data_IF_581467761844
#
_entry.id   IF_581467761844
#
_cell.length_a   1.000
_cell.length_b   1.000
_cell.length_c   1.000
_cell.angle_alpha   90.00
_cell.angle_beta   90.00
_cell.angle_gamma   90.00
#
_symmetry.space_group_name_H-M   'P 1'
#
loop_
_entity.id
_entity.type
_entity.pdbx_description
1 polymer ?
#
# COMPACT_ATOMS: atom_id res chain seq x y z
N UNK A 1 4.90 6.66 1.44
CA UNK A 1 5.98 8.11 -0.02
C UNK A 1 4.65 7.93 -0.75
N UNK A 2 4.02 9.69 -0.23
CA UNK A 2 3.40 10.49 -1.30
C UNK A 2 4.28 10.65 -2.52
N UNK A 3 3.66 11.46 -3.70
CA UNK A 3 4.38 11.85 -4.33
C UNK A 3 4.23 13.61 -4.52
N UNK A 4 5.10 14.21 -3.61
CA UNK A 4 5.43 15.61 -3.56
C UNK A 4 6.27 16.24 -4.54
N UNK A 5 5.43 17.37 -4.93
CA UNK A 5 6.38 18.75 -5.76
C UNK A 5 6.64 19.89 -5.85
N UNK A 6 7.68 20.38 -5.65
CA UNK A 6 7.95 21.69 -5.33
C UNK A 6 8.64 22.73 -6.57
N UNK A 7 8.14 23.81 -6.54
CA UNK A 7 9.15 25.24 -7.14
C UNK A 7 9.44 25.88 -6.35
N UNK A 8 10.27 26.59 -6.51
CA UNK A 8 11.09 27.64 -6.28
C UNK A 8 10.95 28.55 -7.32
N UNK A 9 10.30 30.29 -7.19
CA UNK A 9 10.49 31.09 -8.16
C UNK A 9 11.55 32.23 -7.59
N UNK A 10 12.13 32.46 -8.22
CA UNK A 10 13.57 33.68 -8.30
C UNK A 10 13.15 35.13 -8.48
N UNK A 11 13.44 36.01 -7.37
CA UNK A 11 13.46 37.52 -7.84
C UNK A 11 13.43 37.98 -9.02
N UNK A 12 14.81 37.11 -9.81
CA UNK A 12 15.49 36.89 -10.85
C UNK A 12 14.25 36.50 -12.92
N UNK A 13 13.61 35.86 -11.73
CA UNK A 13 12.36 35.24 -13.09
C UNK A 13 10.90 36.42 -12.91
N UNK A 14 11.19 37.34 -11.31
CA UNK A 14 9.91 37.83 -11.46
C UNK A 14 10.32 39.33 -12.25
N UNK A 15 11.40 39.45 -12.28
CA UNK A 15 12.52 40.79 -13.04
C UNK A 15 11.95 40.89 -14.74
N UNK A 16 12.20 39.51 -15.02
CA UNK A 16 11.88 39.54 -16.69
C UNK A 16 11.07 39.71 -17.02
N UNK A 17 10.09 39.45 -16.04
CA UNK A 17 8.49 38.72 -16.88
C UNK A 17 7.28 39.27 -15.91
N UNK A 18 6.32 39.82 -16.75
CA UNK A 18 4.64 40.53 -15.61
C UNK A 18 3.95 38.99 -15.70
N UNK A 19 3.78 38.21 -16.33
CA UNK A 19 3.36 36.52 -16.56
C UNK A 19 4.29 35.43 -16.55
N UNK A 20 4.20 34.43 -15.15
CA UNK A 20 5.13 33.47 -15.27
C UNK A 20 4.38 32.42 -15.47
N UNK A 21 4.70 31.26 -16.60
CA UNK A 21 3.89 29.88 -16.38
C UNK A 21 4.83 28.79 -16.25
N UNK A 22 4.72 28.15 -15.33
CA UNK A 22 5.10 26.81 -14.67
C UNK A 22 3.97 25.68 -14.72
N UNK A 23 5.00 24.98 -15.32
CA UNK A 23 4.60 23.42 -15.52
C UNK A 23 5.08 22.96 -14.28
N UNK A 24 4.23 21.90 -13.50
CA UNK A 24 4.45 21.61 -11.93
C UNK A 24 4.01 20.23 -12.38
N UNK A 25 4.97 19.03 -12.98
CA UNK A 25 4.50 17.60 -12.72
C UNK A 25 4.48 16.44 -11.41
N UNK A 26 3.16 16.24 -10.95
CA UNK A 26 3.85 15.34 -9.77
C UNK A 26 3.33 14.20 -10.46
N UNK A 27 4.50 12.80 -10.29
CA UNK A 27 4.77 11.66 -10.47
C UNK A 27 3.16 11.04 -9.94
N UNK A 28 2.44 10.86 -10.37
CA UNK A 28 1.26 9.76 -9.92
C UNK A 28 1.39 8.62 -10.05
N UNK A 29 1.50 8.06 -8.66
CA UNK A 29 2.33 6.08 -8.54
C UNK A 29 1.09 5.42 -9.29
N UNK A 30 1.30 4.75 -10.22
CA UNK A 30 0.06 3.82 -10.39
C UNK A 30 0.09 2.70 -9.41
N UNK A 31 -0.93 2.84 -8.37
CA UNK A 31 -1.14 2.00 -7.13
C UNK A 31 -2.29 1.08 -7.58
N UNK A 32 -2.29 -0.02 -6.99
CA UNK A 32 -3.69 -0.90 -6.51
C UNK A 32 -4.06 -0.77 -5.13
N UNK A 33 -5.27 -0.98 -5.08
CA UNK A 33 -6.34 -0.93 -3.80
C UNK A 33 -6.66 -2.39 -4.26
N UNK A 34 -6.10 -3.23 -2.86
CA UNK A 34 -6.69 -4.26 -2.63
C UNK A 34 -7.26 -4.60 -1.41
N UNK A 35 -8.71 -5.00 -1.61
CA UNK A 35 -9.70 -4.74 -0.41
C UNK A 35 -10.10 -6.23 -0.26
N UNK A 36 -10.71 -6.83 1.07
CA UNK A 36 -10.76 -7.83 1.45
C UNK A 36 -11.74 -8.39 2.76
N UNK A 37 -12.36 -9.37 2.64
CA UNK A 37 -13.05 -9.56 4.19
C UNK A 37 -12.89 -11.37 4.54
N UNK A 38 -12.16 -11.04 6.10
CA UNK A 38 -11.56 -12.37 6.16
C UNK A 38 -13.10 -13.07 7.13
N UNK A 39 -13.22 -14.47 6.71
CA UNK A 39 -14.48 -14.93 7.50
C UNK A 39 -13.73 -16.34 8.00
N UNK A 40 -14.83 -16.50 9.00
CA UNK A 40 -14.16 -18.00 9.43
C UNK A 40 -15.34 -19.32 8.40
N UNK A 41 -15.28 -20.46 9.32
CA UNK A 41 -16.03 -21.35 8.53
C UNK A 41 -17.69 -21.35 8.76
N UNK A 42 -17.75 -20.51 9.31
CA UNK A 42 -19.69 -20.04 9.82
C UNK A 42 -19.93 -19.56 9.32
N UNK A 43 -18.62 -17.99 8.33
CA UNK A 43 -18.87 -16.84 7.69
C UNK A 43 -18.87 -15.81 8.42
N UNK A 44 -18.67 -16.06 10.02
CA UNK A 44 -18.62 -14.76 10.90
C UNK A 44 -17.26 -13.97 10.50
N UNK A 45 -17.38 -12.86 10.73
CA UNK A 45 -16.40 -12.15 10.43
C UNK A 45 -14.48 -12.12 11.29
N UNK A 46 -13.87 -12.21 11.23
CA UNK A 46 -12.73 -12.42 11.76
C UNK A 46 -11.60 -10.96 12.17
N UNK A 47 -11.85 -10.35 13.30
CA UNK A 47 -11.03 -9.19 13.69
C UNK A 47 -9.74 -9.49 14.11
N UNK A 48 -8.96 -8.40 14.06
CA UNK A 48 -7.39 -8.69 14.25
C UNK A 48 -6.47 -9.80 13.07
N UNK A 49 -7.48 -10.74 12.02
CA UNK A 49 -6.41 -11.29 11.60
C UNK A 49 -5.01 -10.62 10.67
N UNK A 50 -4.26 -11.29 10.54
CA UNK A 50 -3.01 -10.65 9.96
C UNK A 50 -2.82 -10.98 8.48
N UNK A 51 -2.82 -10.25 8.26
CA UNK A 51 -2.49 -10.03 6.21
C UNK A 51 -1.62 -9.89 6.03
N UNK A 52 -0.23 -10.88 5.68
CA UNK A 52 0.91 -10.08 4.84
C UNK A 52 0.70 -11.05 3.56
N UNK A 53 1.91 -9.46 2.78
CA UNK A 53 2.12 -9.07 1.57
C UNK A 53 2.98 -9.51 1.38
N UNK A 54 3.37 -10.73 0.34
CA UNK A 54 4.60 -11.03 -0.25
C UNK A 54 4.73 -10.66 -2.27
N UNK A 55 4.98 -9.85 -1.94
CA UNK A 55 5.90 -9.38 -3.71
C UNK A 55 6.74 -10.96 -4.36
N UNK A 56 6.68 -11.50 -5.23
CA UNK A 56 7.34 -12.31 -6.25
C UNK A 56 7.93 -11.82 -7.30
N UNK A 57 8.78 -11.26 -7.24
CA UNK A 57 9.45 -10.50 -8.70
C UNK A 57 10.29 -12.35 -9.83
N UNK A 58 9.46 -12.17 -11.12
CA UNK A 58 9.81 -13.59 -11.87
C UNK A 58 11.05 -12.68 -13.04
N UNK A 59 11.54 -11.66 -12.67
CA UNK A 59 13.06 -10.81 -13.74
C UNK A 59 13.95 -11.80 -12.63
N UNK A 60 14.04 -12.52 -11.57
CA UNK A 60 14.86 -12.86 -11.10
C UNK A 60 15.39 -14.55 -11.53
N UNK A 61 16.54 -15.42 -11.61
CA UNK A 61 16.82 -17.05 -11.45
C UNK A 61 17.40 -16.92 -10.03
N UNK A 62 16.99 -17.88 -9.19
CA UNK A 62 15.64 -18.29 -8.60
C UNK A 62 14.89 -16.62 -8.31
N UNK A 63 13.37 -16.74 -8.51
CA UNK A 63 12.60 -15.77 -8.30
C UNK A 63 12.47 -15.05 -6.58
N UNK A 64 12.70 -13.99 -6.81
CA UNK A 64 13.11 -12.91 -5.75
C UNK A 64 11.71 -12.67 -5.02
N UNK A 65 11.13 -13.72 -3.64
CA UNK A 65 10.01 -13.53 -2.93
C UNK A 65 10.39 -12.23 -1.52
N UNK A 66 9.53 -11.22 -1.73
CA UNK A 66 9.84 -10.52 -0.03
C UNK A 66 8.57 -10.04 0.18
N UNK A 67 8.12 -10.09 1.88
CA UNK A 67 7.39 -9.07 2.27
C UNK A 67 7.22 -7.65 2.15
N UNK A 68 6.09 -7.12 1.54
CA UNK A 68 5.97 -5.90 0.92
C UNK A 68 5.16 -5.05 2.10
N UNK A 69 4.43 -5.41 2.85
CA UNK A 69 3.03 -5.01 3.47
C UNK A 69 2.49 -6.12 4.88
N UNK A 70 2.04 -5.09 5.48
CA UNK A 70 1.23 -6.28 6.18
C UNK A 70 -0.18 -5.24 6.48
N UNK A 71 -1.37 -5.71 6.90
CA UNK A 71 -2.96 -4.58 6.87
C UNK A 71 -3.46 -5.76 8.44
N UNK A 72 -4.40 -5.35 8.89
CA UNK A 72 -5.11 -6.21 9.87
C UNK A 72 -6.46 -5.65 9.76
N UNK A 73 -7.36 -7.05 9.50
CA UNK A 73 -8.68 -6.57 9.61
C UNK A 73 -9.56 -6.30 10.43
N UNK A 74 -10.49 -5.42 10.51
CA UNK A 74 -11.33 -4.51 11.62
C UNK A 74 -12.04 -5.41 12.25
N UNK A 75 -13.03 -4.72 12.82
CA UNK A 75 -14.36 -5.81 13.78
C UNK A 75 -14.99 -6.10 12.50
N UNK A 76 -15.47 -6.08 11.65
CA UNK A 76 -16.05 -6.55 10.66
C UNK A 76 -15.67 -7.49 9.65
N UNK A 77 -14.20 -8.28 9.62
CA UNK A 77 -13.28 -8.58 9.00
C UNK A 77 -12.85 -8.42 8.22
N UNK A 78 -12.99 -7.05 7.50
CA UNK A 78 -12.23 -6.26 6.45
C UNK A 78 -11.07 -5.71 6.65
N UNK A 79 -10.44 -5.84 5.54
CA UNK A 79 -8.92 -5.39 4.99
C UNK A 79 -8.77 -4.55 3.93
N UNK A 80 -8.21 -3.30 3.85
CA UNK A 80 -7.96 -2.52 2.53
C UNK A 80 -5.86 -2.11 3.12
N UNK A 81 -5.49 -2.32 1.50
CA UNK A 81 -4.28 -2.14 1.51
C UNK A 81 -4.03 -1.82 -0.15
N UNK A 82 -2.61 -0.70 -0.18
CA UNK A 82 -2.29 0.10 -1.19
C UNK A 82 -1.02 -0.29 -1.27
N UNK A 83 -0.81 -0.88 -2.72
CA UNK A 83 0.32 -1.23 -3.22
C UNK A 83 1.14 -0.49 -4.66
N UNK A 84 2.08 -0.55 -4.85
CA UNK A 84 2.55 -0.37 -6.19
C UNK A 84 2.04 -1.20 -6.99
N UNK A 85 1.89 -0.89 -8.43
CA UNK A 85 1.45 -1.95 -9.39
C UNK A 85 3.04 -1.72 -10.30
N UNK A 86 3.16 -2.88 -9.86
CA UNK A 86 3.96 -3.37 -11.56
C UNK A 86 4.13 -4.25 -12.17
N UNK A 87 4.42 -4.49 -13.38
CA UNK A 87 3.93 -5.43 -14.67
C UNK A 87 4.32 -6.84 -14.11
N UNK A 88 5.67 -6.70 -13.42
CA UNK A 88 5.92 -7.88 -13.99
C UNK A 88 6.10 -9.02 -12.67
N UNK A 89 5.14 -8.61 -11.68
CA UNK A 89 5.32 -9.29 -10.04
C UNK A 89 4.14 -9.40 -9.67
N UNK A 90 4.08 -10.86 -9.63
CA UNK A 90 2.96 -11.27 -8.32
C UNK A 90 3.17 -11.04 -7.37
N UNK A 91 1.14 -10.90 -6.73
CA UNK A 91 1.65 -10.60 -5.00
C UNK A 91 0.67 -12.13 -4.39
N UNK A 92 1.25 -12.54 -3.53
CA UNK A 92 1.07 -13.27 -2.86
C UNK A 92 0.86 -13.34 -1.45
N UNK A 93 -0.99 -13.58 -0.81
CA UNK A 93 -1.69 -12.81 0.18
C UNK A 93 -1.30 -14.18 1.36
N UNK A 94 -1.11 -14.11 2.65
CA UNK A 94 -0.81 -14.75 3.55
C UNK A 94 -1.73 -14.67 4.35
N UNK A 95 -3.23 -14.68 4.65
CA UNK A 95 -3.76 -14.71 6.04
C UNK A 95 -3.44 -15.56 7.59
N UNK A 96 -3.10 -15.02 8.82
CA UNK A 96 -2.69 -15.21 9.89
C UNK A 96 -4.23 -15.29 11.19
N UNK A 97 -4.57 -16.29 11.28
CA UNK A 97 -5.65 -15.99 12.84
C UNK A 97 -5.03 -15.21 13.77
N UNK A 98 -5.51 -14.27 14.69
CA UNK A 98 -5.22 -13.05 15.25
C UNK A 98 -4.32 -14.45 16.63
N UNK A 99 -3.14 -14.19 16.82
CA UNK A 99 -2.68 -14.41 17.87
C UNK A 99 -2.52 -13.85 18.90
N UNK A 100 -3.25 -13.01 19.28
CA UNK A 100 -4.04 -12.26 20.43
C UNK A 100 -5.20 -13.21 20.77
N UNK A 101 -5.06 -14.11 21.77
CA UNK A 101 -6.00 -14.51 22.43
C UNK A 101 -5.91 -13.23 23.51
N UNK A 102 -6.94 -12.43 23.66
CA UNK A 102 -7.43 -11.74 24.65
C UNK A 102 -6.31 -11.68 26.17
N UNK A 103 -5.56 -11.52 26.42
CA UNK A 103 -5.36 -11.42 27.87
C UNK A 103 -6.56 -10.89 28.82
N UNK A 104 -7.17 -11.71 28.38
CA UNK A 104 -8.60 -11.20 29.16
C UNK A 104 -8.66 -12.32 30.77
N UNK A 105 -7.33 -12.58 31.54
CA UNK A 105 -7.30 -13.54 32.77
C UNK A 105 -7.07 -12.54 34.14
N UNK A 106 -8.32 -11.40 34.27
CA UNK A 106 -9.06 -11.55 35.79
C UNK A 106 -9.66 -10.00 35.85
#
# INVERSE_FOLDING_TARGET
MSSYAEIVITPRELKLHRIINKKIVVKRKRTILIEGKILDRKSNPIDGAIIAIKKIDYNYKPYKAIDIAYAISNKHGEYAIVLEKLYNINYKIKVYEPQIKLLNQK
#
